data_IF_421596612275
#
_entry.id   IF_421596612275
#
_cell.length_a   1.000
_cell.length_b   1.000
_cell.length_c   1.000
_cell.angle_alpha   90.00
_cell.angle_beta   90.00
_cell.angle_gamma   90.00
#
_symmetry.space_group_name_H-M   'P 1'
#
loop_
_entity.id
_entity.type
_entity.pdbx_description
1 polymer ?
#
# COMPACT_ATOMS: atom_id res chain seq x y z
N UNK A 1 -5.42 10.17 -0.92
CA UNK A 1 -5.03 9.31 -0.69
C UNK A 1 -3.57 9.31 -1.50
N UNK A 2 -2.49 9.24 -0.82
CA UNK A 2 -1.59 8.90 -1.64
C UNK A 2 -0.83 7.94 -0.71
N UNK A 3 0.28 7.37 -1.49
CA UNK A 3 1.03 6.16 -1.20
C UNK A 3 2.17 5.30 -2.54
N UNK A 4 2.47 3.94 -1.81
CA UNK A 4 4.12 3.70 -2.24
C UNK A 4 3.75 2.34 -2.39
N UNK A 5 3.50 1.04 -3.03
CA UNK A 5 3.71 -0.41 -3.24
C UNK A 5 5.19 -0.37 -2.87
N UNK A 6 5.57 -1.77 -2.32
CA UNK A 6 7.01 -1.99 -2.73
C UNK A 6 6.82 -4.19 -2.59
N UNK A 7 7.96 -4.49 -3.39
CA UNK A 7 8.07 -5.74 -3.35
C UNK A 7 9.63 -5.67 -3.17
N UNK A 8 10.07 -6.56 -2.18
CA UNK A 8 11.71 -6.80 -2.09
C UNK A 8 11.73 -8.00 -1.95
N UNK A 9 12.57 -8.51 -2.74
CA UNK A 9 13.44 -9.98 -2.58
C UNK A 9 14.01 -10.32 -1.54
N UNK A 10 13.68 -10.90 -0.59
CA UNK A 10 14.39 -11.27 0.26
C UNK A 10 15.99 -12.08 0.45
N UNK A 11 16.61 -12.15 1.20
CA UNK A 11 18.18 -13.04 1.12
C UNK A 11 18.30 -14.15 1.38
N UNK A 12 18.40 -15.16 0.73
CA UNK A 12 18.63 -16.56 1.00
C UNK A 12 20.03 -16.64 1.73
N UNK A 13 19.74 -17.33 2.41
CA UNK A 13 21.03 -17.35 4.00
C UNK A 13 21.65 -18.51 3.53
N UNK A 14 21.55 -19.45 2.67
CA UNK A 14 22.13 -20.88 2.53
C UNK A 14 23.53 -20.23 0.79
N UNK A 15 23.20 -19.32 0.28
CA UNK A 15 24.17 -18.51 -1.21
C UNK A 15 24.43 -16.79 -0.69
N UNK A 16 23.36 -16.04 0.45
CA UNK A 16 23.62 -15.33 0.18
C UNK A 16 23.32 -14.63 -1.10
N UNK A 17 22.82 -14.62 -1.69
CA UNK A 17 22.38 -14.50 -3.04
C UNK A 17 20.16 -14.39 -2.68
N UNK A 18 19.81 -13.09 -3.75
CA UNK A 18 18.14 -13.01 -3.63
C UNK A 18 17.39 -14.51 -3.68
N UNK A 19 16.04 -14.75 -3.08
CA UNK A 19 15.15 -15.57 -3.78
C UNK A 19 14.64 -14.88 -4.48
N UNK A 20 14.50 -15.80 -5.48
CA UNK A 20 13.27 -15.14 -7.13
C UNK A 20 12.12 -15.34 -6.68
N UNK A 21 11.32 -15.99 -5.46
CA UNK A 21 10.05 -15.95 -5.21
C UNK A 21 10.19 -15.80 -3.57
N UNK A 22 10.93 -15.37 -2.77
CA UNK A 22 10.29 -14.79 -1.30
C UNK A 22 10.57 -12.95 -1.10
N UNK A 23 9.55 -12.90 -0.76
CA UNK A 23 9.33 -11.22 -0.92
C UNK A 23 9.19 -10.83 0.70
N UNK A 24 9.79 -9.28 0.82
CA UNK A 24 8.88 -8.67 1.79
C UNK A 24 7.72 -7.58 0.78
N UNK A 25 6.69 -7.72 1.20
CA UNK A 25 5.49 -7.02 0.38
C UNK A 25 5.51 -5.91 1.55
N UNK A 26 5.55 -4.64 1.04
CA UNK A 26 5.42 -3.11 1.61
C UNK A 26 4.11 -2.35 0.81
N UNK A 27 3.69 -1.70 2.09
CA UNK A 27 3.41 -0.56 1.56
C UNK A 27 3.24 0.60 2.73
N UNK A 28 3.08 2.01 2.47
CA UNK A 28 3.55 3.49 2.44
C UNK A 28 2.55 3.99 2.18
N UNK A 29 1.66 4.60 3.01
CA UNK A 29 0.43 5.78 2.65
C UNK A 29 0.48 7.09 3.64
N UNK A 30 -0.35 8.05 2.77
CA UNK A 30 -0.48 9.08 4.04
C UNK A 30 -1.94 9.45 3.40
N UNK A 31 -2.80 9.73 4.72
CA UNK A 31 -4.51 10.25 4.73
C UNK A 31 -4.24 11.52 5.01
N UNK A 32 -4.88 12.47 4.37
CA UNK A 32 -5.14 12.58 2.89
C UNK A 32 -4.10 13.57 2.45
N UNK A 33 -3.85 13.48 0.94
CA UNK A 33 -2.20 14.67 0.52
C UNK A 33 -2.59 15.80 0.49
N UNK A 34 -4.07 16.29 0.26
CA UNK A 34 -4.53 17.73 0.75
C UNK A 34 -4.81 18.27 2.02
N UNK A 35 -4.90 17.57 3.17
CA UNK A 35 -4.85 17.32 3.90
C UNK A 35 -4.51 16.38 5.42
N UNK A 36 -2.95 16.48 5.28
CA UNK A 36 -2.16 15.24 6.75
C UNK A 36 -2.62 15.10 7.41
N UNK A 37 -3.09 14.11 7.65
CA UNK A 37 -3.57 13.67 9.35
C UNK A 37 -2.65 12.53 9.96
N UNK A 38 -2.57 11.36 8.96
CA UNK A 38 -1.98 9.91 9.19
C UNK A 38 -1.44 9.52 8.15
N UNK A 39 -0.06 8.86 8.58
CA UNK A 39 1.03 8.23 7.51
C UNK A 39 0.64 6.42 8.40
N UNK A 40 0.49 5.59 7.10
CA UNK A 40 0.30 4.59 7.60
C UNK A 40 1.21 3.64 7.06
N UNK A 41 2.25 2.96 7.79
CA UNK A 41 3.49 1.98 7.19
C UNK A 41 3.05 0.62 7.13
N UNK A 42 2.57 -0.45 5.93
CA UNK A 42 3.02 -1.96 6.34
C UNK A 42 3.64 -2.69 5.63
N UNK A 43 3.90 -3.52 6.52
CA UNK A 43 5.05 -5.26 5.49
C UNK A 43 4.10 -6.14 6.29
N UNK A 44 4.55 -6.97 4.88
CA UNK A 44 3.90 -8.48 5.14
C UNK A 44 4.98 -9.42 4.91
N UNK A 45 5.46 -10.37 5.55
CA UNK A 45 6.39 -11.39 5.50
C UNK A 45 6.10 -12.54 4.28
N UNK A 46 6.85 -12.38 3.50
CA UNK A 46 6.09 -13.49 2.42
C UNK A 46 4.80 -14.01 2.15
N UNK A 47 3.26 -12.91 1.86
CA UNK A 47 2.49 -13.49 1.99
C UNK A 47 1.99 -14.19 0.49
N UNK A 48 1.29 -15.15 0.46
CA UNK A 48 0.55 -15.92 -0.60
C UNK A 48 -0.40 -15.72 -1.00
N UNK A 49 -1.15 -14.33 -0.47
CA UNK A 49 -1.87 -13.79 -1.00
C UNK A 49 -2.12 -12.41 -0.33
N UNK A 50 -3.28 -11.37 -1.20
CA UNK A 50 -3.45 -9.95 -1.09
C UNK A 50 -3.77 -10.59 0.81
N UNK A 51 -3.85 -8.97 1.15
CA UNK A 51 -3.90 -8.94 2.35
C UNK A 51 -5.86 -8.85 3.39
N UNK A 52 -6.27 -9.05 1.87
CA UNK A 52 -7.75 -9.35 2.08
C UNK A 52 -8.06 -10.64 1.93
N UNK A 53 -7.34 -11.47 1.14
CA UNK A 53 -7.66 -13.15 1.05
C UNK A 53 -7.48 -13.25 -0.61
N UNK A 54 -7.22 -11.92 -1.17
CA UNK A 54 -7.58 -12.39 -2.58
C UNK A 54 -6.29 -12.72 -3.54
N UNK A 55 -6.37 -13.06 -4.37
CA UNK A 55 -4.98 -13.81 -5.22
C UNK A 55 -4.10 -12.57 -5.42
N UNK A 56 -2.68 -12.87 -5.15
CA UNK A 56 -1.91 -11.65 -5.39
C UNK A 56 -0.61 -11.30 -4.10
N UNK A 57 0.35 -10.38 -4.25
CA UNK A 57 0.77 -10.19 -3.10
C UNK A 57 0.79 -8.94 -2.72
N UNK A 58 -0.20 -7.97 -2.31
CA UNK A 58 -0.72 -6.47 -2.31
C UNK A 58 -0.85 -6.39 -0.89
N UNK A 59 -0.25 -5.63 -0.14
CA UNK A 59 -0.88 -4.99 1.15
C UNK A 59 -1.78 -3.39 1.38
N UNK A 60 -1.97 -3.26 -0.17
CA UNK A 60 -2.76 -1.99 -0.60
C UNK A 60 -4.18 -1.93 0.50
N UNK A 61 -5.10 -3.48 0.19
CA UNK A 61 -6.01 -3.76 0.63
C UNK A 61 -6.37 -3.18 2.16
N UNK A 62 -4.80 -3.76 3.19
CA UNK A 62 -4.87 -3.07 4.27
C UNK A 62 -4.71 -1.52 4.59
N UNK A 63 -3.76 -1.00 3.62
CA UNK A 63 -4.21 0.20 3.83
C UNK A 63 -5.38 0.85 3.29
N UNK A 64 -6.31 0.60 2.93
CA UNK A 64 -7.29 0.19 2.17
C UNK A 64 -8.25 0.87 3.64
N UNK A 65 -8.03 -0.66 4.05
CA UNK A 65 -9.45 -0.45 5.30
C UNK A 65 -8.59 0.35 6.58
N UNK A 66 -7.60 0.47 7.26
CA UNK A 66 -7.21 0.93 8.14
C UNK A 66 -7.33 2.50 7.44
N UNK A 67 -6.99 3.27 6.22
CA UNK A 67 -7.35 4.70 6.19
C UNK A 67 -8.31 4.91 6.05
N UNK A 68 -9.45 4.04 5.69
CA UNK A 68 -11.23 4.41 5.41
C UNK A 68 -11.51 4.20 6.88
N UNK A 69 -11.02 3.90 7.70
CA UNK A 69 -11.79 3.74 8.93
C UNK A 69 -11.56 4.31 9.46
N UNK A 70 -10.13 5.33 9.37
CA UNK A 70 -9.91 6.32 10.20
C UNK A 70 -10.14 7.67 9.49
N UNK A 71 -10.74 8.01 8.56
CA UNK A 71 -11.06 8.97 7.81
C UNK A 71 -13.00 8.83 8.48
N UNK A 72 -13.97 7.80 8.24
CA UNK A 72 -15.16 7.86 8.72
C UNK A 72 -15.38 7.71 10.23
N UNK A 73 -14.10 7.39 10.95
CA UNK A 73 -14.30 7.66 12.81
C UNK A 73 -14.21 9.04 13.06
N UNK A 74 -13.25 10.06 12.41
CA UNK A 74 -12.88 11.35 12.60
C UNK A 74 -13.91 11.85 11.78
N UNK A 75 -14.97 11.48 11.09
CA UNK A 75 -16.31 12.34 10.13
C UNK A 75 -15.58 13.34 9.32
N UNK A 76 -14.19 12.94 8.64
CA UNK A 76 -13.49 13.96 7.70
C UNK A 76 -14.56 14.00 6.34
N UNK A 77 -14.70 15.39 6.01
CA UNK A 77 -15.35 15.60 4.41
C UNK A 77 -14.69 14.89 3.31
N UNK A 78 -15.80 14.60 2.66
CA UNK A 78 -15.26 13.51 1.35
C UNK A 78 -15.40 15.12 0.44
N UNK A 79 -14.30 15.31 -0.33
CA UNK A 79 -14.36 15.90 -1.64
C UNK A 79 -15.36 15.78 -2.77
N UNK A 80 -15.76 16.96 -2.85
CA UNK A 80 -16.70 16.28 -3.97
C UNK A 80 -16.29 16.52 -5.76
N UNK A 81 -15.10 17.01 -5.90
CA UNK A 81 -14.13 16.84 -7.02
C UNK A 81 -12.60 16.35 -6.36
N UNK A 82 -12.19 15.00 -7.25
CA UNK A 82 -10.96 14.58 -7.16
C UNK A 82 -10.05 15.17 -7.90
N UNK A 83 -10.44 15.99 -8.72
CA UNK A 83 -9.35 16.79 -9.99
C UNK A 83 -9.26 16.06 -11.27
N UNK A 84 -8.96 16.09 -12.12
CA UNK A 84 -8.59 15.09 -13.23
C UNK A 84 -7.81 14.37 -12.93
N UNK A 85 -8.25 12.97 -13.72
CA UNK A 85 -7.39 11.82 -13.39
C UNK A 85 -5.64 12.21 -14.08
N UNK A 86 -4.21 11.87 -13.29
CA UNK A 86 -3.56 11.87 -13.08
C UNK A 86 -2.60 11.50 -14.97
N UNK A 87 -1.80 11.94 -15.21
CA UNK A 87 -0.94 11.15 -16.65
C UNK A 87 -0.09 10.40 -16.08
N UNK A 88 -0.16 9.06 -16.23
CA UNK A 88 1.08 7.83 -16.00
C UNK A 88 1.90 7.67 -17.02
N UNK A 89 1.51 7.39 -18.26
CA UNK A 89 1.64 7.42 -19.44
C UNK A 89 1.65 8.61 -20.55
N UNK A 90 2.91 8.73 -21.28
CA UNK A 90 2.76 9.78 -22.07
C UNK A 90 2.76 9.09 -23.86
N UNK A 91 2.47 9.49 -24.93
CA UNK A 91 2.13 8.91 -26.14
C UNK A 91 3.80 9.03 -26.76
#
# INVERSE_FOLDING_TARGET
>A
MAGKTGTAQQINPACGCYFDNVYWITFAGMATVDNPRYVIGLMMDNPERNADGSPGHSAAPLFHNIAGWLMQRENVPLSPDPGPPLVLQAT
#
